data_IF_093298202668
#
_entry.id   IF_093298202668
#
_cell.length_a   1.000
_cell.length_b   1.000
_cell.length_c   1.000
_cell.angle_alpha   90.00
_cell.angle_beta   90.00
_cell.angle_gamma   90.00
#
_symmetry.space_group_name_H-M   'P 1'
#
loop_
_entity.id
_entity.type
_entity.pdbx_description
1 polymer ?
#
# COMPACT_ATOMS: atom_id res chain seq x y z
N UNK A 1 -11.88 -21.45 14.29
CA UNK A 1 -10.71 -20.34 14.55
C UNK A 1 -9.60 -21.33 13.48
N UNK A 2 -9.18 -21.15 12.65
CA UNK A 2 -7.80 -21.71 11.68
C UNK A 2 -7.05 -20.76 12.06
N UNK A 3 -5.75 -21.00 12.18
CA UNK A 3 -4.71 -21.02 12.88
C UNK A 3 -3.57 -19.82 12.00
N UNK A 4 -3.55 -18.65 12.78
CA UNK A 4 -2.32 -17.57 12.61
C UNK A 4 -1.24 -18.61 11.48
N UNK A 5 -0.91 -18.45 10.32
CA UNK A 5 0.24 -18.95 9.86
C UNK A 5 1.60 -18.33 10.20
N UNK A 6 2.34 -19.01 10.74
CA UNK A 6 3.50 -18.47 11.54
C UNK A 6 3.94 -17.23 10.85
N UNK A 7 4.42 -16.21 10.68
CA UNK A 7 4.69 -15.42 10.24
C UNK A 7 4.04 -14.27 9.18
N UNK A 8 3.14 -14.17 9.42
CA UNK A 8 2.40 -13.43 8.46
C UNK A 8 1.75 -11.81 9.96
N UNK A 9 1.68 -10.81 9.19
CA UNK A 9 1.99 -10.27 8.02
C UNK A 9 3.78 -10.48 8.30
N UNK A 10 4.42 -10.99 7.02
CA UNK A 10 5.72 -11.44 7.02
C UNK A 10 6.57 -10.91 7.96
N UNK A 11 7.23 -11.15 8.99
CA UNK A 11 8.02 -10.64 10.11
C UNK A 11 8.64 -9.48 9.33
N UNK A 12 8.75 -8.21 9.80
CA UNK A 12 9.41 -7.38 9.32
C UNK A 12 10.61 -7.59 9.56
N UNK A 13 11.38 -7.86 8.03
CA UNK A 13 12.80 -8.64 8.58
C UNK A 13 13.54 -7.22 9.25
N UNK A 14 13.06 -6.16 9.41
CA UNK A 14 13.43 -4.59 9.58
C UNK A 14 12.74 -4.12 10.84
N UNK A 15 11.29 -4.18 10.97
CA UNK A 15 10.66 -4.01 11.93
C UNK A 15 10.81 -2.51 12.18
N UNK A 16 10.91 -1.70 11.06
CA UNK A 16 11.37 -0.02 10.89
C UNK A 16 10.21 0.23 9.71
N UNK A 17 9.30 0.63 10.67
CA UNK A 17 8.62 1.85 9.45
C UNK A 17 8.76 2.85 10.01
N UNK A 18 9.91 3.46 10.69
CA UNK A 18 10.74 5.23 10.63
C UNK A 18 10.67 5.63 9.46
N UNK A 19 11.54 5.06 8.67
CA UNK A 19 11.29 5.59 7.31
C UNK A 19 10.04 6.31 6.44
N UNK A 20 9.09 5.15 6.73
CA UNK A 20 7.42 5.85 6.58
C UNK A 20 7.06 6.43 7.33
N UNK A 21 7.23 6.76 8.93
CA UNK A 21 6.45 7.55 9.48
C UNK A 21 7.35 8.71 9.62
N UNK A 22 8.69 8.60 9.19
CA UNK A 22 9.60 9.98 9.03
C UNK A 22 8.71 11.03 7.67
N UNK A 23 8.39 10.14 6.60
CA UNK A 23 7.73 10.88 5.34
C UNK A 23 6.78 11.39 5.49
N UNK A 24 5.31 10.79 6.29
CA UNK A 24 4.26 11.02 6.64
C UNK A 24 4.13 12.12 7.78
N UNK A 25 5.26 12.19 8.74
CA UNK A 25 5.23 13.44 9.51
C UNK A 25 5.56 14.58 8.73
N UNK A 26 6.35 14.37 7.69
CA UNK A 26 6.79 15.79 6.90
C UNK A 26 6.00 16.08 5.89
N UNK A 27 4.85 15.46 5.58
CA UNK A 27 4.11 15.17 4.47
C UNK A 27 3.14 16.47 4.39
N UNK A 28 2.75 17.68 3.98
CA UNK A 28 1.91 18.04 4.11
C UNK A 28 0.64 18.16 3.78
N UNK A 29 -0.02 17.25 3.54
CA UNK A 29 -1.35 16.22 3.57
C UNK A 29 -1.33 15.63 4.55
N UNK A 30 -0.91 15.30 5.20
CA UNK A 30 -1.11 14.50 6.35
C UNK A 30 -1.13 15.02 7.80
N UNK A 31 -2.41 14.74 7.92
CA UNK A 31 -2.73 15.18 9.28
C UNK A 31 -2.38 14.46 10.82
N UNK A 32 -2.48 13.12 10.74
CA UNK A 32 -2.58 12.23 11.80
C UNK A 32 -1.86 10.60 11.23
N UNK A 33 -0.81 10.14 12.07
CA UNK A 33 -0.50 8.91 11.71
C UNK A 33 -0.66 8.11 12.93
N UNK A 34 -1.55 7.08 12.99
CA UNK A 34 -1.75 6.33 14.32
C UNK A 34 -1.41 4.69 13.84
N UNK A 35 -0.71 4.36 14.39
CA UNK A 35 -0.65 2.77 14.28
C UNK A 35 -1.22 1.62 14.83
N UNK A 36 -1.96 1.08 13.98
CA UNK A 36 -2.89 -0.42 14.60
C UNK A 36 -2.49 -1.40 14.71
N UNK A 37 -1.28 -1.67 14.96
CA UNK A 37 -0.33 -3.09 14.87
C UNK A 37 -0.42 -3.47 13.29
N UNK A 38 0.05 -4.83 13.20
CA UNK A 38 0.65 -5.64 12.47
C UNK A 38 1.34 -4.85 10.95
N UNK A 39 1.51 -3.39 11.00
CA UNK A 39 2.20 -2.64 9.89
C UNK A 39 0.66 -2.01 9.05
N UNK A 40 -0.13 -1.71 9.63
CA UNK A 40 -1.41 -1.03 9.51
C UNK A 40 -1.50 0.49 9.86
N UNK A 41 -1.86 1.36 9.89
CA UNK A 41 -1.92 2.47 10.20
C UNK A 41 -3.57 3.21 9.68
N UNK A 42 -3.84 4.21 10.70
CA UNK A 42 -5.26 5.07 10.15
C UNK A 42 -4.05 6.32 10.07
N UNK A 43 -3.89 7.21 8.67
CA UNK A 43 -3.76 8.08 8.18
C UNK A 43 -4.66 9.06 7.58
N UNK A 44 -4.69 9.97 8.50
CA UNK A 44 -6.10 11.47 8.41
C UNK A 44 -5.15 12.17 7.56
N UNK A 45 -5.76 12.75 6.46
CA UNK A 45 -5.12 13.86 5.38
C UNK A 45 -5.80 14.79 5.70
N UNK A 46 -5.07 16.10 5.03
CA UNK A 46 -5.67 17.25 5.51
C UNK A 46 -7.16 17.89 5.01
N UNK A 47 -7.63 17.15 3.94
CA UNK A 47 -8.69 16.99 3.20
C UNK A 47 -9.88 16.67 4.36
N UNK A 48 -9.72 16.21 5.53
CA UNK A 48 -10.61 15.35 6.21
C UNK A 48 -10.92 13.71 6.16
N UNK A 49 -10.91 13.32 5.42
CA UNK A 49 -10.29 11.38 5.07
C UNK A 49 -9.13 11.04 5.78
N UNK A 50 -9.50 9.81 6.07
CA UNK A 50 -8.93 8.17 6.61
C UNK A 50 -8.85 7.81 6.17
N UNK A 51 -7.35 7.32 5.86
CA UNK A 51 -6.92 6.06 4.82
C UNK A 51 -6.25 4.74 6.03
N UNK A 52 -6.98 3.52 5.43
CA UNK A 52 -6.37 2.27 6.12
C UNK A 52 -5.02 1.78 5.35
N UNK A 53 -4.02 1.78 6.04
CA UNK A 53 -2.77 2.23 5.06
C UNK A 53 -1.61 0.62 5.37
N UNK A 54 -1.52 0.05 5.09
CA UNK A 54 -1.19 -1.52 5.14
C UNK A 54 0.49 -1.30 4.43
N UNK A 55 1.54 -1.56 5.30
CA UNK A 55 2.98 -1.27 4.57
C UNK A 55 3.49 -2.85 5.01
N UNK A 56 3.56 -3.21 3.98
CA UNK A 56 4.12 -4.89 3.50
C UNK A 56 5.82 -5.09 3.04
N UNK A 57 6.27 -5.31 3.84
CA UNK A 57 8.03 -5.70 3.48
C UNK A 57 7.74 -6.94 2.23
N UNK A 58 7.07 -7.31 1.57
CA UNK A 58 7.17 -8.72 0.82
C UNK A 58 7.92 -8.52 -0.13
N UNK A 59 8.91 -9.73 -0.62
CA UNK A 59 9.79 -9.71 -1.77
C UNK A 59 8.71 -9.27 -3.25
N UNK A 60 8.11 -10.01 -3.46
CA UNK A 60 6.69 -10.09 -4.41
C UNK A 60 5.47 -9.75 -4.25
N UNK A 61 4.71 -8.56 -4.25
CA UNK A 61 3.61 -8.84 -4.07
C UNK A 61 2.73 -8.79 -5.42
N UNK A 62 1.59 -10.31 -4.98
CA UNK A 62 0.94 -10.12 -6.30
C UNK A 62 -0.57 -10.06 -5.57
N UNK A 63 -1.44 -10.81 -6.49
CA UNK A 63 -2.90 -10.60 -6.38
C UNK A 63 -3.26 -11.49 -5.23
N UNK A 64 -2.79 -12.83 -5.24
CA UNK A 64 -2.99 -13.93 -3.73
C UNK A 64 -2.28 -13.15 -2.82
N UNK A 65 -1.17 -12.32 -2.61
CA UNK A 65 -0.97 -11.72 -1.10
C UNK A 65 -1.70 -10.80 -1.18
N UNK A 66 -1.93 -10.06 -1.98
CA UNK A 66 -3.40 -9.31 -1.58
C UNK A 66 -4.57 -9.86 -0.99
N UNK A 67 -5.02 -10.56 -1.37
CA UNK A 67 -6.67 -11.01 -0.72
C UNK A 67 -6.14 -12.12 0.21
N UNK A 68 -4.78 -12.68 0.75
CA UNK A 68 -4.46 -12.82 1.99
C UNK A 68 -4.51 -11.81 3.23
N UNK A 69 -3.79 -10.55 2.35
CA UNK A 69 -3.88 -9.62 3.06
C UNK A 69 -4.91 -8.45 3.80
N UNK A 70 -5.95 -8.72 2.98
CA UNK A 70 -7.53 -8.67 3.19
C UNK A 70 -7.97 -9.84 4.24
N UNK A 71 -7.79 -10.77 4.25
CA UNK A 71 -8.26 -12.05 4.53
C UNK A 71 -7.82 -11.98 6.50
N UNK A 72 -6.77 -11.56 6.22
CA UNK A 72 -6.34 -11.32 7.61
C UNK A 72 -6.26 -10.19 8.56
N UNK A 73 -5.68 -8.94 7.73
CA UNK A 73 -6.22 -7.67 8.37
C UNK A 73 -7.42 -6.71 8.14
N UNK A 74 -7.99 -7.49 7.56
CA UNK A 74 -9.32 -6.86 6.62
C UNK A 74 -9.29 -5.92 5.85
N UNK A 75 -10.42 -4.92 5.45
CA UNK A 75 -10.35 -4.13 3.95
C UNK A 75 -9.33 -3.11 4.36
N UNK A 76 -8.51 -2.66 3.63
CA UNK A 76 -7.49 -1.87 3.48
C UNK A 76 -7.48 -0.87 2.12
N UNK A 77 -7.84 0.49 2.49
CA UNK A 77 -7.12 1.62 1.33
C UNK A 77 -6.52 1.69 0.51
N UNK A 78 -4.87 1.17 0.91
CA UNK A 78 -3.47 1.41 0.38
C UNK A 78 -2.53 0.42 1.09
N UNK A 79 -2.06 -0.54 0.31
CA UNK A 79 -0.80 -1.07 0.60
C UNK A 79 0.53 -0.93 0.02
N UNK A 80 1.46 -0.10 0.59
CA UNK A 80 2.63 0.59 0.23
C UNK A 80 3.60 -1.09 0.68
N UNK A 81 4.21 -1.00 -0.78
CA UNK A 81 5.54 -2.09 -0.76
C UNK A 81 7.05 -0.88 -0.17
N UNK A 82 6.86 -1.32 0.93
CA UNK A 82 8.45 -0.54 1.93
C UNK A 82 9.47 -1.39 1.59
N UNK A 83 9.84 -1.47 0.29
CA UNK A 83 11.42 -2.15 0.26
C UNK A 83 11.53 -1.65 -1.39
N UNK A 84 13.37 -0.84 -1.49
CA UNK A 84 13.83 -0.58 -2.54
C UNK A 84 13.73 -2.41 -3.58
N UNK A 85 13.91 -2.79 -3.00
CA UNK A 85 14.52 -4.32 -3.70
C UNK A 85 13.43 -5.28 -4.25
N UNK A 86 11.75 -4.79 -3.26
CA UNK A 86 11.13 -5.56 -4.09
C UNK A 86 10.00 -5.09 -4.53
N UNK A 87 8.89 -6.12 -5.13
CA UNK A 87 7.90 -4.71 -6.50
C UNK A 87 6.60 -5.57 -6.15
N UNK A 88 5.38 -5.12 -6.76
CA UNK A 88 4.23 -5.89 -7.17
C UNK A 88 4.17 -6.10 -8.61
N UNK A 89 3.24 -6.64 -8.60
CA UNK A 89 2.83 -7.36 -10.23
C UNK A 89 1.84 -5.83 -10.66
N UNK A 90 2.18 -6.48 -12.02
CA UNK A 90 1.40 -5.41 -12.79
C UNK A 90 -0.28 -5.48 -12.75
N UNK A 91 -0.49 -6.94 -12.66
CA UNK A 91 -1.78 -7.94 -12.43
C UNK A 91 -2.62 -7.42 -10.82
N UNK A 92 -1.60 -7.13 -10.13
CA UNK A 92 -1.72 -7.05 -8.48
C UNK A 92 -2.12 -5.22 -8.44
N UNK A 93 -1.44 -4.35 -9.56
CA UNK A 93 -1.94 -2.99 -9.67
C UNK A 93 -3.03 -3.36 -10.02
N UNK A 94 -3.55 -4.12 -11.03
CA UNK A 94 -4.74 -3.70 -12.07
C UNK A 94 -5.32 -4.15 -10.53
N UNK A 95 -5.84 -5.41 -10.38
CA UNK A 95 -6.86 -6.13 -9.65
C UNK A 95 -7.00 -4.90 -8.27
N UNK A 96 -6.04 -4.31 -7.62
CA UNK A 96 -6.34 -3.18 -6.65
C UNK A 96 -6.80 -1.91 -7.04
N UNK A 97 -6.41 -1.51 -8.35
CA UNK A 97 -7.19 -0.32 -8.44
C UNK A 97 -8.44 -0.43 -8.82
N UNK A 98 -8.96 -1.80 -10.06
CA UNK A 98 -10.66 -2.19 -9.91
C UNK A 98 -10.70 -2.21 -8.64
N UNK A 99 -10.29 -2.86 -7.36
CA UNK A 99 -11.17 -2.55 -5.95
C UNK A 99 -11.12 -1.36 -5.51
N UNK A 100 -10.52 0.24 -6.23
CA UNK A 100 -10.76 0.87 -5.68
C UNK A 100 -9.18 1.17 -4.34
N UNK A 101 -8.15 0.26 -4.34
CA UNK A 101 -7.58 0.50 -3.41
C UNK A 101 -6.04 0.74 -3.96
N UNK A 102 -5.37 1.65 -3.23
CA UNK A 102 -3.77 1.92 -3.72
C UNK A 102 -3.15 1.03 -3.33
N UNK A 103 -2.28 0.58 -4.06
CA UNK A 103 -0.59 -0.18 -4.41
C UNK A 103 0.11 0.67 -4.99
N UNK A 104 1.32 0.66 -4.34
CA UNK A 104 2.58 1.59 -4.40
C UNK A 104 3.69 1.40 -3.90
N UNK A 105 4.78 2.05 -4.69
CA UNK A 105 6.25 2.35 -3.93
C UNK A 105 5.82 3.56 -3.08
N UNK A 106 6.75 3.93 -1.84
CA UNK A 106 7.02 5.25 -0.58
C UNK A 106 6.07 6.25 -2.29
N UNK A 107 7.38 6.61 -2.82
CA UNK A 107 7.02 7.94 -3.86
C UNK A 107 5.94 7.95 -4.74
N UNK A 108 5.37 6.46 -5.35
CA UNK A 108 4.07 6.91 -5.67
C UNK A 108 2.79 7.34 -4.56
N UNK A 109 3.48 6.86 -3.47
CA UNK A 109 2.05 7.54 -2.57
C UNK A 109 2.53 8.56 -1.87
N UNK A 110 3.39 8.96 -1.93
CA UNK A 110 3.38 10.41 -1.13
C UNK A 110 2.76 11.21 -2.59
N UNK A 111 2.95 11.10 -3.96
CA UNK A 111 2.40 11.66 -4.59
C UNK A 111 0.81 11.52 -4.30
N UNK A 112 0.19 10.18 -4.58
CA UNK A 112 -1.19 9.89 -4.44
C UNK A 112 -1.63 10.54 -3.37
N UNK A 113 -1.70 11.22 -2.21
CA UNK A 113 -1.87 11.76 -1.09
C UNK A 113 -2.57 13.00 -1.31
N UNK A 114 -2.08 13.66 -2.72
CA UNK A 114 -2.59 15.13 -3.37
C UNK A 114 -3.58 14.53 -3.92
N UNK A 115 -4.43 13.58 -4.19
CA UNK A 115 -5.42 12.65 -4.73
C UNK A 115 -7.06 12.25 -4.22
N UNK A 116 -8.03 12.43 -4.86
CA UNK A 116 -8.82 11.63 -4.36
C UNK A 116 -9.48 10.57 -5.01
N UNK A 117 -9.08 10.25 -6.47
CA UNK A 117 -8.68 8.71 -6.78
C UNK A 117 -7.28 8.15 -6.87
N UNK A 118 -7.05 8.18 -5.55
CA UNK A 118 -5.25 7.68 -5.58
C UNK A 118 -5.46 6.30 -5.98
N UNK A 119 -5.92 5.41 -6.02
CA UNK A 119 -6.14 4.16 -6.44
C UNK A 119 -5.29 4.21 -8.20
N UNK A 120 -6.55 5.46 -9.06
CA UNK A 120 -5.91 5.61 -10.48
C UNK A 120 -4.28 5.76 -10.82
N UNK A 121 -4.21 6.07 -9.33
CA UNK A 121 -2.33 6.68 -10.19
C UNK A 121 -1.15 5.14 -10.46
N UNK A 122 -0.87 5.18 -11.54
CA UNK A 122 -0.42 4.42 -12.01
C UNK A 122 0.94 4.80 -12.48
N UNK A 123 2.36 4.45 -11.55
CA UNK A 123 3.76 4.76 -11.69
C UNK A 123 4.36 4.42 -13.10
N UNK A 124 5.12 5.62 -13.30
CA UNK A 124 5.91 5.46 -14.62
C UNK A 124 6.17 3.81 -15.15
N UNK A 125 7.10 2.86 -14.56
CA UNK A 125 7.31 1.99 -14.89
C UNK A 125 6.07 0.87 -15.17
N UNK A 126 4.73 0.84 -15.21
CA UNK A 126 3.93 -0.01 -15.38
C UNK A 126 2.78 0.92 -16.66
N UNK A 127 3.34 2.13 -16.54
CA UNK A 127 2.43 2.80 -17.81
C UNK A 127 2.50 2.04 -18.76
N UNK A 128 3.75 1.61 -19.96
CA UNK A 128 3.55 1.06 -21.03
C UNK A 128 2.92 -0.68 -21.49
N UNK A 129 3.06 -1.23 -19.82
CA UNK A 129 2.54 -2.29 -20.08
C UNK A 129 0.98 -2.38 -19.63
N UNK A 130 0.36 -1.03 -19.14
CA UNK A 130 -1.08 -1.44 -19.27
C UNK A 130 -1.60 -0.39 -20.32
N UNK A 131 -0.53 0.43 -21.13
CA UNK A 131 -1.24 0.64 -22.39
C UNK A 131 -1.16 -0.25 -23.79
N UNK A 132 -0.43 -1.22 -23.59
CA UNK A 132 0.17 -2.51 -24.53
C UNK A 132 -1.17 -3.33 -23.98
N UNK A 133 -1.69 -3.69 -22.75
CA UNK A 133 -2.76 -4.09 -22.60
C UNK A 133 -4.64 -3.30 -22.77
N UNK A 134 -3.98 -1.67 -23.14
CA UNK A 134 -5.68 -1.11 -23.18
C UNK A 134 -5.74 -0.83 -21.99
N UNK A 135 -5.07 -0.94 -20.49
CA UNK A 135 -5.75 -0.74 -19.46
C UNK A 135 -5.52 1.08 -18.91
N UNK A 136 -5.22 1.77 -19.55
CA UNK A 136 -5.84 2.95 -19.81
C UNK A 136 -6.32 3.67 -20.27
#
# INVERSE_FOLDING_TARGET
MEGLREGFPWPSHYGHYNFFETQMAKHGRVTSLTPQGGGVYELTRTQGDTLRVFICECYAFGVAAYMETVDQLGEVDVVIINSAWCGYTPDAKRYCRDASVGLFKIAGFMAALHRDDYWMLIEDFHQDYFKERGWL
#
